data_IF_477824374012
#
_entry.id   IF_477824374012
#
_cell.length_a   1.000
_cell.length_b   1.000
_cell.length_c   1.000
_cell.angle_alpha   90.00
_cell.angle_beta   90.00
_cell.angle_gamma   90.00
#
_symmetry.space_group_name_H-M   'P 1'
#
loop_
_entity.id
_entity.type
_entity.pdbx_description
1 polymer ?
#
# COMPACT_ATOMS: atom_id res chain seq x y z
N UNK A 1 -13.17 6.78 19.43
CA UNK A 1 -12.21 5.79 18.37
C UNK A 1 -12.55 4.51 17.55
N UNK A 2 -12.91 4.47 16.30
CA UNK A 2 -13.63 3.38 15.69
C UNK A 2 -12.27 2.73 16.13
N UNK A 3 -12.72 0.96 15.89
CA UNK A 3 -11.67 0.11 16.19
C UNK A 3 -10.48 -0.20 15.16
N UNK A 4 -11.75 0.37 13.51
CA UNK A 4 -11.19 0.58 12.35
C UNK A 4 -9.86 1.37 12.19
N UNK A 5 -10.37 2.59 12.64
CA UNK A 5 -9.15 3.81 12.34
C UNK A 5 -7.80 3.24 13.02
N UNK A 6 -7.83 2.41 14.46
CA UNK A 6 -6.58 2.31 14.69
C UNK A 6 -5.91 1.16 14.34
N UNK A 7 -6.53 0.32 13.40
CA UNK A 7 -5.82 -0.75 13.06
C UNK A 7 -5.22 -0.20 11.50
N UNK A 8 -6.28 0.60 11.05
CA UNK A 8 -5.19 1.35 9.94
C UNK A 8 -4.36 2.41 10.02
N UNK A 9 -3.90 3.05 10.79
CA UNK A 9 -2.84 3.65 12.03
C UNK A 9 -1.54 2.73 12.04
N UNK A 10 -2.32 1.73 12.63
CA UNK A 10 -1.20 0.22 12.96
C UNK A 10 -0.52 -0.13 11.30
N UNK A 11 -1.57 -0.16 10.59
CA UNK A 11 -0.63 -1.14 8.88
C UNK A 11 0.52 0.12 8.65
N UNK A 12 -0.07 1.43 8.53
CA UNK A 12 0.80 2.43 8.25
C UNK A 12 1.97 2.54 8.80
N UNK A 13 2.17 2.35 10.18
CA UNK A 13 3.18 2.37 10.83
C UNK A 13 4.21 1.08 10.83
N UNK A 14 3.10 -0.08 10.38
CA UNK A 14 4.05 -1.23 9.91
C UNK A 14 4.88 -1.03 8.44
N UNK A 15 4.26 -0.51 8.03
CA UNK A 15 4.74 0.09 6.63
C UNK A 15 6.11 0.65 6.83
N UNK A 16 6.05 2.08 7.30
CA UNK A 16 7.32 3.02 7.32
C UNK A 16 7.72 2.42 8.28
N UNK A 17 8.03 1.39 9.03
CA UNK A 17 8.82 1.13 10.18
C UNK A 17 9.44 -0.04 9.66
N UNK A 18 9.07 -0.75 8.11
CA UNK A 18 9.74 -1.88 7.29
C UNK A 18 10.62 -1.01 6.51
N UNK A 19 10.74 0.24 5.84
CA UNK A 19 11.07 0.81 5.26
C UNK A 19 12.60 1.03 5.56
N UNK A 20 13.79 0.90 5.09
CA UNK A 20 14.86 1.72 5.20
C UNK A 20 14.84 3.24 5.49
N UNK A 21 15.50 3.70 6.25
CA UNK A 21 15.86 5.77 6.95
C UNK A 21 15.85 6.18 5.48
N UNK A 22 16.52 5.77 4.19
CA UNK A 22 17.02 6.31 3.21
C UNK A 22 15.87 6.30 2.52
N UNK A 23 15.03 5.76 2.60
CA UNK A 23 13.67 5.47 1.53
C UNK A 23 12.04 6.19 2.25
N UNK A 24 12.20 6.37 3.79
CA UNK A 24 11.35 6.80 4.30
C UNK A 24 10.37 7.93 3.87
N UNK A 25 10.85 8.97 2.79
CA UNK A 25 10.59 9.58 2.32
C UNK A 25 9.83 9.35 0.98
N UNK A 26 10.36 8.28 0.52
CA UNK A 26 9.64 7.60 -0.98
C UNK A 26 8.34 6.40 -0.42
N UNK A 27 8.33 6.40 0.98
CA UNK A 27 7.36 5.53 1.56
C UNK A 27 6.40 6.65 1.67
N UNK A 28 6.52 7.66 2.53
CA UNK A 28 5.63 8.45 3.02
C UNK A 28 4.92 8.88 1.49
N UNK A 29 5.57 9.24 0.76
CA UNK A 29 5.06 9.92 -0.60
C UNK A 29 3.76 8.86 -1.24
N UNK A 30 4.00 7.42 -1.23
CA UNK A 30 3.50 6.04 -1.97
C UNK A 30 2.12 6.06 -0.93
N UNK A 31 2.47 6.18 0.58
CA UNK A 31 1.33 6.23 1.60
C UNK A 31 0.10 7.54 0.96
N UNK A 32 0.89 8.67 0.99
CA UNK A 32 0.01 9.68 0.88
C UNK A 32 -1.04 9.79 -0.75
N UNK A 33 -0.26 9.01 -1.57
CA UNK A 33 -0.85 9.26 -2.96
C UNK A 33 -2.13 7.96 -2.38
N UNK A 34 -1.90 6.76 -1.54
CA UNK A 34 -2.70 5.51 -1.37
C UNK A 34 -4.17 6.62 -0.79
N UNK A 35 -3.72 7.28 0.15
CA UNK A 35 -4.36 8.07 1.02
C UNK A 35 -5.43 8.58 0.10
N UNK A 36 -4.93 9.53 -0.65
CA UNK A 36 -5.45 10.41 -1.50
C UNK A 36 -6.94 9.54 -2.46
N UNK A 37 -6.61 8.31 -2.89
CA UNK A 37 -6.96 7.62 -3.38
C UNK A 37 -8.00 6.61 -2.72
N UNK A 38 -8.41 6.65 -1.96
CA UNK A 38 -8.52 5.63 -0.66
C UNK A 38 -9.89 5.20 -1.08
N UNK A 39 -10.30 6.15 -1.93
CA UNK A 39 -11.87 5.86 -2.54
C UNK A 39 -12.03 4.26 -3.77
N UNK A 40 -10.80 4.18 -3.96
CA UNK A 40 -10.81 3.34 -5.26
C UNK A 40 -9.29 2.34 -4.96
N UNK A 41 -8.30 2.45 -4.03
CA UNK A 41 -7.46 2.04 -3.63
C UNK A 41 -7.49 1.87 -2.15
N UNK A 42 -7.69 0.50 -1.48
CA UNK A 42 -7.84 0.46 0.19
C UNK A 42 -7.27 -0.35 0.58
N UNK A 43 -7.48 -0.92 1.64
CA UNK A 43 -6.89 -2.26 2.17
C UNK A 43 -8.34 -2.29 3.41
N UNK A 44 -8.33 -3.61 3.84
CA UNK A 44 -8.68 -4.20 4.40
C UNK A 44 -7.87 -4.48 6.21
N UNK A 45 -8.39 -4.71 7.27
CA UNK A 45 -7.74 -4.98 8.65
C UNK A 45 -6.58 -5.80 8.21
N UNK A 46 -7.30 -6.95 7.83
CA UNK A 46 -6.10 -8.11 7.08
C UNK A 46 -4.80 -8.01 6.07
N UNK A 47 -4.79 -6.35 5.90
CA UNK A 47 -4.10 -6.31 4.97
C UNK A 47 -4.04 -6.36 3.36
N UNK A 48 -5.00 -6.58 3.42
CA UNK A 48 -5.55 -7.50 2.10
C UNK A 48 -5.74 -6.08 1.21
N UNK A 49 -5.34 -5.70 -0.37
CA UNK A 49 -5.25 -4.99 -1.36
C UNK A 49 -7.35 -5.06 -1.43
N UNK A 50 -8.03 -3.69 -1.68
CA UNK A 50 -9.39 -3.64 -1.81
C UNK A 50 -9.15 -2.49 -3.14
N UNK A 51 -9.35 -3.18 -3.80
CA UNK A 51 -10.02 -2.13 -5.45
C UNK A 51 -11.25 -2.19 -5.86
N UNK A 52 -11.96 -0.86 -5.97
CA UNK A 52 -12.78 -0.40 -6.08
C UNK A 52 -14.12 -1.12 -5.71
N UNK A 53 -13.73 -1.36 -4.45
CA UNK A 53 -14.37 -2.01 -3.27
C UNK A 53 -14.44 -4.32 -3.25
N UNK A 54 -13.44 -4.38 -4.46
CA UNK A 54 -13.36 -5.92 -4.58
C UNK A 54 -11.96 -5.98 -3.72
N UNK A 55 -11.74 -7.04 -2.86
CA UNK A 55 -10.82 -7.75 -1.91
C UNK A 55 -10.00 -8.54 -3.12
N UNK A 56 -8.56 -8.06 -3.33
CA UNK A 56 -7.53 -8.86 -4.21
C UNK A 56 -6.87 -9.88 -2.95
N UNK A 57 -7.83 -10.91 -3.01
CA UNK A 57 -7.35 -12.13 -1.97
C UNK A 57 -5.93 -12.63 -1.84
N UNK A 58 -5.32 -12.62 -0.57
CA UNK A 58 -3.75 -13.45 -0.43
C UNK A 58 -2.80 -12.53 -0.70
N UNK A 59 -3.55 -11.07 -0.90
CA UNK A 59 -2.39 -9.68 -0.70
C UNK A 59 -2.11 -8.67 0.64
N UNK A 60 -0.63 -8.80 0.66
CA UNK A 60 -0.03 -7.88 1.55
C UNK A 60 0.22 -6.25 1.30
N UNK A 61 -0.72 -5.18 1.91
CA UNK A 61 -0.23 -3.83 1.28
C UNK A 61 0.92 -3.55 1.92
N UNK A 62 1.66 -4.08 3.35
CA UNK A 62 2.68 -4.03 3.91
C UNK A 62 4.15 -4.47 2.64
N UNK A 63 3.69 -5.57 2.78
CA UNK A 63 4.63 -6.49 1.29
C UNK A 63 4.29 -6.02 0.03
N UNK A 64 3.77 -5.13 -0.32
CA UNK A 64 3.80 -5.00 -1.70
C UNK A 64 4.10 -3.40 -1.62
N UNK A 65 3.88 -2.49 -0.56
CA UNK A 65 5.03 -0.93 -0.69
C UNK A 65 6.36 -1.83 -0.05
N UNK A 66 6.25 -2.46 0.64
CA UNK A 66 8.27 -2.89 0.98
C UNK A 66 8.64 -3.17 -0.06
N UNK A 67 8.11 -4.14 -1.01
CA UNK A 67 9.13 -4.61 -2.26
C UNK A 67 9.42 -3.44 -3.37
N UNK A 68 7.91 -2.49 -3.31
CA UNK A 68 9.06 -0.93 -3.86
C UNK A 68 9.90 -0.61 -3.92
N UNK A 69 9.97 -0.41 -2.19
CA UNK A 69 11.51 0.30 -1.46
C UNK A 69 12.52 -0.35 -1.09
N UNK A 70 12.53 -1.69 -0.98
CA UNK A 70 13.69 -2.78 -0.95
C UNK A 70 14.09 -3.93 -2.31
N UNK A 71 14.92 -4.29 -2.13
CA UNK A 71 15.22 -5.11 -3.02
C UNK A 71 15.24 -6.66 -1.87
N UNK A 72 14.22 -6.69 -1.70
CA UNK A 72 13.28 -8.25 -1.63
C UNK A 72 13.69 -9.57 -2.84
N UNK A 73 13.70 -10.42 -2.20
CA UNK A 73 14.09 -11.89 -3.37
C UNK A 73 12.80 -12.47 -3.73
N UNK A 74 11.92 -12.36 -2.57
CA UNK A 74 10.56 -12.89 -3.25
C UNK A 74 9.49 -11.63 -4.09
N UNK A 75 8.35 -12.14 -4.95
CA UNK A 75 8.22 -11.07 -5.13
C UNK A 75 7.03 -11.15 -3.92
N UNK A 76 6.21 -10.40 -3.87
CA UNK A 76 4.27 -10.70 -2.90
C UNK A 76 3.61 -10.91 -3.92
N UNK A 77 2.47 -11.64 -3.80
CA UNK A 77 1.30 -11.28 -4.61
C UNK A 77 0.91 -10.63 -4.79
N UNK A 78 0.29 -10.44 -5.91
CA UNK A 78 -0.58 -8.93 -6.49
C UNK A 78 0.81 -7.99 -7.07
N UNK A 79 1.75 -8.19 -6.82
CA UNK A 79 2.90 -7.25 -7.22
C UNK A 79 2.27 -6.32 -8.64
N UNK A 80 2.34 -7.07 -9.45
CA UNK A 80 1.96 -5.81 -11.02
C UNK A 80 0.61 -5.87 -11.17
N UNK A 81 -0.32 -6.62 -10.58
CA UNK A 81 -2.03 -5.60 -10.51
C UNK A 81 -1.74 -4.29 -9.74
N UNK A 82 -0.87 -4.32 -8.34
CA UNK A 82 -0.58 -3.11 -7.22
C UNK A 82 0.43 -2.38 -8.22
N UNK A 83 1.34 -2.23 -9.09
CA UNK A 83 2.12 -1.18 -10.13
C UNK A 83 0.98 -1.15 -11.00
N UNK A 84 0.17 -1.33 -11.94
CA UNK A 84 -0.47 -1.11 -13.31
C UNK A 84 -1.83 0.02 -12.45
N UNK A 85 -2.04 -0.47 -11.27
CA UNK A 85 -3.09 0.73 -10.18
C UNK A 85 -2.03 1.90 -10.06
N UNK A 86 -1.27 1.81 -9.09
CA UNK A 86 -0.40 2.89 -8.91
C UNK A 86 0.00 4.00 -10.54
N UNK A 87 0.41 3.24 -11.33
CA UNK A 87 0.44 3.29 -12.56
C UNK A 87 -0.31 4.88 -13.27
N UNK A 88 -1.79 4.01 -13.23
CA UNK A 88 -3.33 4.80 -13.89
C UNK A 88 -3.02 6.19 -12.87
N UNK A 89 -2.75 5.88 -11.53
CA UNK A 89 -3.17 6.50 -10.30
C UNK A 89 -2.42 8.30 -10.67
N UNK A 90 -0.91 7.75 -11.16
CA UNK A 90 -0.24 8.59 -11.13
C UNK A 90 -0.51 9.68 -12.60
N UNK A 91 -0.78 8.94 -13.47
CA UNK A 91 -0.86 9.19 -14.82
C UNK A 91 -1.98 10.01 -14.95
N UNK A 92 -3.02 10.20 -14.15
CA UNK A 92 -4.68 10.44 -14.45
C UNK A 92 -4.33 11.69 -12.96
N UNK A 93 -2.88 12.15 -12.69
CA UNK A 93 -3.00 13.53 -11.81
C UNK A 93 -2.14 14.58 -12.73
N UNK A 94 -1.89 13.87 -14.26
CA UNK A 94 -0.81 14.78 -15.34
C UNK A 94 -1.60 15.42 -16.20
#
# INVERSE_FOLDING_TARGET
MDSSDAQRINIENEILNQIPLKRKYQAQKIMELLQQNSTSLSWTNEKELMIKNKILPNTNIVDLVAFLLKDRKTEPNGLWKFIDILKSLIFHLS
#
